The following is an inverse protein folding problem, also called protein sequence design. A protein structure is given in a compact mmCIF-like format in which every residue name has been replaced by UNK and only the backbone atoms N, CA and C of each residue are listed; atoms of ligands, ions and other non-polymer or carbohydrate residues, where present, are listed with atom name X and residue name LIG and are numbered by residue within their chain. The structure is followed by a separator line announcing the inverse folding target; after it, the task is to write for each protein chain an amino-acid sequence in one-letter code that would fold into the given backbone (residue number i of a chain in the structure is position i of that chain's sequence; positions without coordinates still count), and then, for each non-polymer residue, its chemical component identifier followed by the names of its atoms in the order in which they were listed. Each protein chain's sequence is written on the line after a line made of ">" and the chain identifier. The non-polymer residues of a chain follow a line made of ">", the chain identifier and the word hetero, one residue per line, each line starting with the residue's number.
data_IF_150419008138
#
_entry.id   IF_150419008138
#
_cell.length_a   1.000
_cell.length_b   1.000
_cell.length_c   1.000
_cell.angle_alpha   90.00
_cell.angle_beta   90.00
_cell.angle_gamma   90.00
#
_symmetry.space_group_name_H-M   'P 1'
#
loop_
_entity.id
_entity.type
_entity.pdbx_description
1 polymer ?
#
# COMPACT_ATOMS: atom_id res chain seq x y z
N UNK A 1 21.65 -99.73 -1.04
CA UNK A 1 20.68 -98.74 -0.18
C UNK A 1 21.28 -97.76 0.56
N UNK A 2 21.79 -96.70 -0.33
CA UNK A 2 21.18 -95.56 -0.03
C UNK A 2 20.85 -94.40 0.99
N UNK A 3 21.77 -93.68 0.95
CA UNK A 3 21.61 -92.77 1.56
C UNK A 3 21.08 -92.18 3.00
N UNK A 4 22.06 -91.74 3.60
CA UNK A 4 22.16 -90.91 4.69
C UNK A 4 21.66 -89.34 4.71
N UNK A 5 20.33 -88.81 5.70
CA UNK A 5 19.88 -87.98 5.87
C UNK A 5 20.88 -87.47 7.36
N UNK A 6 21.02 -86.26 7.50
CA UNK A 6 21.82 -85.39 8.56
C UNK A 6 20.66 -84.47 9.21
N UNK A 7 21.63 -84.58 10.28
CA UNK A 7 20.69 -83.94 11.99
C UNK A 7 20.54 -81.88 11.13
N UNK A 8 19.73 -81.24 10.96
CA UNK A 8 19.48 -80.10 11.34
C UNK A 8 19.93 -79.54 12.49
N UNK A 9 20.90 -78.22 12.61
CA UNK A 9 21.62 -77.51 13.42
C UNK A 9 20.78 -76.37 14.13
N UNK A 10 20.89 -75.93 15.28
CA UNK A 10 20.05 -75.17 15.70
C UNK A 10 19.72 -73.53 15.53
N UNK A 11 18.78 -72.99 15.06
CA UNK A 11 18.19 -71.66 14.61
C UNK A 11 19.03 -70.47 15.64
N UNK A 12 20.11 -70.04 15.64
CA UNK A 12 20.43 -68.54 15.85
C UNK A 12 19.00 -67.53 16.46
N UNK A 13 18.63 -67.22 17.70
CA UNK A 13 17.86 -66.67 17.85
C UNK A 13 18.60 -64.90 17.43
N UNK A 14 17.49 -63.82 17.03
CA UNK A 14 17.58 -62.63 16.32
C UNK A 14 17.41 -61.60 17.66
N UNK A 15 18.13 -61.13 18.31
CA UNK A 15 17.96 -60.00 19.31
C UNK A 15 16.80 -58.90 18.89
N UNK A 16 15.72 -59.21 19.38
CA UNK A 16 14.73 -58.23 19.39
C UNK A 16 14.97 -56.71 19.30
N UNK A 17 14.72 -55.78 18.56
CA UNK A 17 14.83 -53.98 19.06
C UNK A 17 13.67 -53.81 20.12
N UNK A 18 14.28 -54.42 21.56
CA UNK A 18 13.51 -53.71 22.34
C UNK A 18 13.32 -51.94 22.76
N UNK A 19 12.17 -51.54 22.74
CA UNK A 19 12.11 -49.85 22.57
C UNK A 19 12.94 -49.29 23.46
N UNK A 20 13.75 -48.14 23.40
CA UNK A 20 14.78 -48.01 24.67
C UNK A 20 13.62 -47.67 25.68
N UNK A 21 14.09 -47.33 26.90
CA UNK A 21 13.73 -47.24 28.25
C UNK A 21 13.21 -46.06 28.36
N UNK A 22 12.52 -45.93 29.28
CA UNK A 22 11.63 -44.30 29.30
C UNK A 22 13.08 -43.37 30.11
N UNK A 23 14.28 -43.85 30.59
CA UNK A 23 15.13 -43.39 30.83
C UNK A 23 16.08 -42.80 30.00
N UNK A 24 16.48 -43.88 29.21
CA UNK A 24 17.30 -43.82 27.63
C UNK A 24 16.64 -42.98 26.82
N UNK A 25 15.63 -42.50 26.96
CA UNK A 25 15.18 -41.65 26.32
C UNK A 25 14.67 -40.07 26.68
N UNK A 26 14.59 -40.21 28.03
CA UNK A 26 15.08 -39.16 29.05
C UNK A 26 16.29 -38.47 28.75
N UNK A 27 16.90 -39.34 28.90
CA UNK A 27 18.80 -39.05 28.74
C UNK A 27 19.12 -38.67 27.60
N UNK A 28 18.81 -38.86 26.63
CA UNK A 28 18.92 -38.53 24.69
C UNK A 28 18.33 -37.30 24.59
N UNK A 29 17.09 -36.85 25.21
CA UNK A 29 16.22 -35.16 24.93
C UNK A 29 17.11 -34.31 25.95
N UNK A 30 17.70 -35.09 27.21
CA UNK A 30 18.56 -33.74 28.29
C UNK A 30 20.01 -33.46 27.32
N UNK A 31 20.47 -34.72 26.83
CA UNK A 31 21.35 -34.22 25.91
C UNK A 31 21.62 -33.30 24.69
N UNK A 32 20.54 -33.51 24.26
CA UNK A 32 20.02 -33.08 22.76
C UNK A 32 19.76 -31.38 23.06
N UNK A 33 18.91 -31.02 24.60
CA UNK A 33 18.75 -29.48 24.97
C UNK A 33 20.00 -29.18 25.66
N UNK A 34 21.03 -29.95 25.82
CA UNK A 34 22.26 -29.27 26.57
C UNK A 34 22.76 -28.97 25.64
N UNK A 35 22.70 -30.19 24.18
CA UNK A 35 23.77 -29.55 22.97
C UNK A 35 22.85 -27.71 22.52
N UNK A 36 21.43 -28.33 22.48
CA UNK A 36 20.66 -26.69 21.86
C UNK A 36 21.19 -25.56 22.93
N UNK A 37 21.67 -25.88 24.12
CA UNK A 37 21.93 -24.43 24.75
C UNK A 37 23.38 -24.68 24.71
N UNK A 38 24.08 -25.20 24.53
CA UNK A 38 25.62 -25.03 24.56
C UNK A 38 26.14 -24.28 23.19
N UNK A 39 25.11 -24.68 21.41
CA UNK A 39 25.30 -24.12 20.33
C UNK A 39 25.03 -22.77 20.48
N UNK A 40 23.74 -22.55 21.24
CA UNK A 40 22.96 -21.33 21.67
C UNK A 40 24.05 -19.74 22.09
N UNK A 41 24.56 -20.92 23.18
CA UNK A 41 25.52 -19.86 24.02
C UNK A 41 26.65 -20.05 23.06
N UNK A 42 27.40 -21.10 21.97
CA UNK A 42 28.81 -20.73 21.38
C UNK A 42 27.98 -19.69 20.34
N UNK A 43 26.74 -19.30 19.72
CA UNK A 43 26.64 -18.21 18.83
C UNK A 43 26.41 -17.12 19.31
N UNK A 44 26.25 -16.87 21.00
CA UNK A 44 26.77 -15.57 21.58
C UNK A 44 28.13 -15.04 21.99
N UNK A 45 28.64 -16.41 21.94
CA UNK A 45 29.94 -16.27 22.36
C UNK A 45 31.48 -14.88 21.16
N UNK A 46 30.41 -15.50 19.86
CA UNK A 46 31.40 -14.38 18.98
C UNK A 46 30.83 -12.91 18.73
N UNK A 47 29.48 -12.60 19.81
CA UNK A 47 29.18 -11.54 20.12
C UNK A 47 29.76 -10.73 20.89
N UNK A 48 31.25 -10.51 20.72
CA UNK A 48 31.98 -8.82 21.65
C UNK A 48 31.23 -8.16 21.69
N UNK A 49 30.21 -8.38 22.70
CA UNK A 49 29.13 -7.37 23.07
C UNK A 49 30.25 -6.29 24.16
N UNK A 50 30.74 -5.55 23.45
CA UNK A 50 31.13 -4.28 24.51
C UNK A 50 29.91 -3.36 24.50
N UNK A 51 29.90 -4.63 26.03
CA UNK A 51 29.25 -3.33 27.07
C UNK A 51 29.82 -1.65 27.02
N UNK A 52 29.15 -0.20 26.65
CA UNK A 52 29.16 0.53 26.94
C UNK A 52 29.43 0.58 28.49
N UNK A 53 30.50 0.45 29.18
CA UNK A 53 30.89 1.09 30.65
C UNK A 53 30.23 2.29 30.11
N UNK A 54 29.80 3.14 31.60
CA UNK A 54 29.44 4.99 31.53
C UNK A 54 30.75 5.57 31.96
N UNK A 55 31.09 5.65 30.55
CA UNK A 55 31.81 6.88 30.51
C UNK A 55 30.89 8.19 30.22
N UNK A 56 30.72 9.30 30.90
CA UNK A 56 30.37 10.34 30.06
C UNK A 56 30.92 11.07 29.29
N UNK A 57 30.12 11.09 28.50
CA UNK A 57 30.64 11.54 27.18
C UNK A 57 30.51 13.70 27.25
N UNK A 58 31.80 13.58 27.47
CA UNK A 58 32.30 15.11 27.59
C UNK A 58 31.65 15.40 25.91
N UNK A 59 30.92 16.59 25.71
CA UNK A 59 30.60 17.91 24.30
C UNK A 59 31.85 18.29 24.26
N UNK A 60 32.56 17.89 23.08
CA UNK A 60 33.33 18.81 22.98
C UNK A 60 33.00 19.99 22.22
N UNK A 61 33.29 21.05 21.97
CA UNK A 61 32.35 22.52 21.15
C UNK A 61 33.06 22.20 20.06
N UNK A 62 31.66 21.89 19.24
CA UNK A 62 30.86 21.97 17.67
C UNK A 62 32.29 23.20 17.37
N UNK A 63 33.10 23.28 16.65
CA UNK A 63 34.21 24.20 15.81
C UNK A 63 33.38 24.08 14.21
N UNK A 64 32.11 24.77 14.00
CA UNK A 64 31.97 24.80 12.46
C UNK A 64 32.85 26.28 11.61
N UNK A 65 33.78 25.48 10.75
CA UNK A 65 34.64 26.39 10.04
C UNK A 65 33.89 26.68 8.53
N UNK A 66 33.69 27.89 8.28
CA UNK A 66 33.14 28.12 6.75
C UNK A 66 34.34 27.82 6.05
N UNK A 67 33.77 27.13 4.68
CA UNK A 67 34.60 26.62 3.73
C UNK A 67 34.19 27.45 2.29
N UNK A 68 34.41 28.72 1.80
CA UNK A 68 33.82 29.23 0.70
C UNK A 68 34.07 27.97 -0.56
N UNK A 69 33.01 28.10 -1.49
CA UNK A 69 32.83 27.21 -2.75
C UNK A 69 33.96 27.90 -3.42
N UNK A 70 34.81 26.86 -3.92
CA UNK A 70 35.41 27.11 -5.24
C UNK A 70 35.03 27.99 -6.39
N UNK A 71 35.51 28.78 -6.82
CA UNK A 71 35.20 28.98 -8.19
C UNK A 71 35.12 28.22 -9.51
N UNK A 72 33.90 28.35 -9.59
CA UNK A 72 34.09 27.27 -11.42
C UNK A 72 34.82 27.26 -11.95
N UNK A 73 35.46 26.25 -12.64
CA UNK A 73 36.75 26.87 -13.52
C UNK A 73 36.07 26.90 -14.97
N UNK A 74 36.04 28.08 -15.34
CA UNK A 74 36.07 28.70 -16.84
C UNK A 74 36.19 27.68 -18.05
N UNK A 75 34.92 27.16 -18.44
CA UNK A 75 35.56 26.53 -19.77
C UNK A 75 35.49 27.31 -20.79
N UNK A 76 37.19 27.49 -21.44
CA UNK A 76 37.25 27.98 -22.56
C UNK A 76 36.86 27.29 -23.98
N UNK A 77 35.70 27.76 -24.09
CA UNK A 77 35.07 27.33 -25.56
C UNK A 77 36.28 27.38 -26.48
N UNK A 78 36.67 25.91 -26.97
CA UNK A 78 37.74 25.89 -27.97
C UNK A 78 37.14 25.96 -29.18
N UNK A 79 37.00 26.82 -30.02
CA UNK A 79 36.64 26.97 -31.50
C UNK A 79 37.13 25.56 -32.55
N UNK A 80 35.95 24.69 -33.00
CA UNK A 80 36.38 23.74 -34.07
C UNK A 80 37.20 23.66 -35.10
N UNK A 81 38.55 23.67 -35.12
CA UNK A 81 39.38 23.82 -36.63
C UNK A 81 38.66 22.92 -37.90
N UNK A 82 38.21 23.58 -38.73
CA UNK A 82 37.79 22.71 -40.03
C UNK A 82 38.68 21.52 -40.28
N UNK A 83 37.75 20.79 -40.94
CA UNK A 83 38.62 19.40 -41.38
C UNK A 83 38.85 19.39 -42.84
N UNK A 84 39.47 19.15 -43.72
CA UNK A 84 39.56 19.27 -44.99
C UNK A 84 38.99 17.88 -45.66
N UNK A 85 38.44 18.38 -47.02
CA UNK A 85 37.68 17.24 -47.78
C UNK A 85 38.38 16.44 -47.96
N UNK A 86 38.00 14.96 -48.21
CA UNK A 86 38.74 13.32 -48.66
C UNK A 86 37.89 13.28 -49.81
N UNK A 87 38.72 13.79 -51.16
CA UNK A 87 37.81 12.98 -52.61
C UNK A 87 37.88 11.44 -52.04
N UNK A 88 36.29 11.27 -52.64
CA UNK A 88 35.87 9.78 -52.90
C UNK A 88 35.80 9.41 -54.04
N UNK A 89 36.65 8.44 -54.63
CA UNK A 89 36.57 7.78 -55.95
C UNK A 89 35.83 7.38 -56.00
N UNK A 90 34.94 6.65 -57.18
CA UNK A 90 33.82 5.81 -57.65
C UNK A 90 34.31 4.65 -58.38
N UNK A 91 33.35 4.13 -57.81
CA UNK A 91 33.52 2.31 -58.16
C UNK A 91 32.54 2.10 -59.46
N UNK A 92 32.45 1.67 -60.22
CA UNK A 92 30.78 1.48 -60.78
C UNK A 92 30.52 -0.22 -60.63
N UNK A 93 29.30 -0.38 -61.31
CA UNK A 93 28.48 -1.30 -60.13
C UNK A 93 27.91 -2.92 -61.22
N UNK A 94 27.75 -3.76 -59.92
CA UNK A 94 26.70 -4.87 -61.04
C UNK A 94 25.95 -5.39 -60.54
N UNK A 95 24.83 -5.59 -61.42
CA UNK A 95 23.74 -5.91 -61.65
C UNK A 95 22.89 -7.18 -61.21
N UNK A 96 21.46 -7.01 -60.81
CA UNK A 96 20.30 -7.87 -61.16
C UNK A 96 19.65 -8.20 -60.11
N UNK A 97 18.47 -8.59 -60.03
CA UNK A 97 17.05 -8.58 -60.63
C UNK A 97 15.96 -8.37 -60.45
N UNK A 98 14.78 -7.65 -60.61
CA UNK A 98 13.36 -7.00 -59.91
C UNK A 98 12.34 -7.89 -59.83
N UNK A 99 11.06 -7.84 -59.09
CA UNK A 99 10.50 -7.06 -59.81
C UNK A 99 9.05 -6.92 -58.61
N UNK A 100 8.01 -5.85 -58.76
CA UNK A 100 8.00 -4.51 -59.30
C UNK A 100 6.72 -4.05 -58.24
N UNK A 101 6.78 -2.67 -58.83
CA UNK A 101 5.85 -1.31 -58.55
C UNK A 101 4.50 -1.17 -57.53
N UNK A 102 3.85 -0.36 -57.07
CA UNK A 102 3.72 1.03 -57.77
C UNK A 102 3.56 2.61 -56.93
N UNK A 103 4.12 3.42 -57.10
CA UNK A 103 3.42 4.64 -57.50
C UNK A 103 2.87 5.70 -55.93
N UNK A 104 3.13 7.03 -56.01
CA UNK A 104 3.90 7.64 -56.46
C UNK A 104 4.23 9.14 -55.94
N UNK A 105 5.55 9.66 -56.34
CA UNK A 105 5.52 11.53 -55.88
C UNK A 105 5.71 12.22 -57.11
N UNK A 106 5.52 12.96 -57.39
CA UNK A 106 6.83 14.33 -57.55
C UNK A 106 6.34 15.42 -56.90
N UNK A 107 7.08 16.18 -56.29
CA UNK A 107 7.69 17.79 -56.38
C UNK A 107 7.34 19.12 -55.56
N UNK A 108 8.29 19.38 -54.77
CA UNK A 108 9.71 20.16 -55.46
C UNK A 108 8.83 21.32 -55.41
N UNK A 109 9.05 23.38 -55.02
CA UNK A 109 10.43 23.48 -54.40
C UNK A 109 9.89 24.53 -53.68
N UNK A 110 10.42 25.48 -52.85
CA UNK A 110 11.55 26.09 -52.18
C UNK A 110 11.65 27.61 -52.36
N UNK A 111 12.32 27.71 -51.13
CA UNK A 111 12.78 29.42 -51.31
C UNK A 111 11.72 30.37 -50.32
N UNK A 112 12.19 31.16 -49.15
CA UNK A 112 12.53 32.42 -48.82
C UNK A 112 12.51 33.50 -49.06
N UNK A 113 11.89 34.40 -48.38
CA UNK A 113 13.31 35.37 -47.75
C UNK A 113 12.19 36.29 -46.91
N UNK A 114 13.10 37.02 -46.10
CA UNK A 114 13.69 38.16 -45.36
C UNK A 114 12.32 39.45 -44.96
N UNK A 115 12.59 39.89 -43.71
CA UNK A 115 12.99 40.97 -43.06
C UNK A 115 12.08 41.80 -42.70
N UNK A 116 11.86 42.19 -40.92
CA UNK A 116 12.15 43.39 -40.24
C UNK A 116 10.70 44.52 -40.56
N UNK A 117 10.50 45.00 -39.48
CA UNK A 117 10.55 46.01 -38.21
C UNK A 117 9.38 45.97 -37.19
N UNK A 118 10.06 46.59 -36.34
CA UNK A 118 9.88 46.78 -34.62
C UNK A 118 9.18 48.44 -34.91
N UNK A 119 8.83 49.46 -33.88
CA UNK A 119 8.82 49.32 -32.49
C UNK A 119 7.27 49.58 -31.72
N UNK A 120 7.33 49.31 -30.29
CA UNK A 120 7.36 50.32 -29.17
C UNK A 120 6.41 51.01 -28.63
N UNK A 121 6.48 50.94 -27.16
CA UNK A 121 6.97 51.51 -25.91
C UNK A 121 6.42 50.79 -24.60
N UNK A 122 7.75 51.11 -23.82
CA UNK A 122 8.03 50.80 -23.00
C UNK A 122 7.90 52.23 -21.73
N UNK A 123 7.56 51.33 -20.33
CA UNK A 123 7.45 52.35 -18.54
C UNK A 123 7.41 51.69 -17.41
N UNK A 124 8.48 51.55 -16.92
CA UNK A 124 8.80 51.28 -15.60
C UNK A 124 8.12 52.30 -14.35
N UNK A 125 8.00 51.85 -13.29
CA UNK A 125 8.54 52.13 -11.66
C UNK A 125 7.44 52.12 -10.88
N UNK A 126 7.40 51.68 -9.51
CA UNK A 126 6.98 51.75 -8.32
C UNK A 126 7.09 52.56 -7.39
N UNK A 127 6.43 53.07 -5.86
CA UNK A 127 5.09 52.60 -5.28
C UNK A 127 4.36 53.57 -4.77
N UNK A 128 3.23 53.14 -3.68
CA UNK A 128 3.12 53.79 -2.88
C UNK A 128 1.66 54.31 -2.74
N UNK A 129 0.91 53.35 -1.87
CA UNK A 129 -0.22 54.45 -0.10
C UNK A 129 -1.92 54.28 -0.61
N UNK A 130 -2.24 53.40 0.18
CA UNK A 130 -3.61 53.67 0.94
C UNK A 130 -3.98 55.13 1.14
N UNK A 131 -5.41 55.10 0.94
CA UNK A 131 -6.81 55.10 1.83
C UNK A 131 -8.23 54.78 1.68
N UNK A 132 -8.96 54.02 2.04
CA UNK A 132 -10.26 54.45 2.31
C UNK A 132 -10.48 54.97 3.43
N UNK A 133 -11.71 55.60 4.12
CA UNK A 133 -13.27 55.18 3.32
C UNK A 133 -14.32 56.15 3.03
N UNK A 134 -15.47 56.08 2.93
CA UNK A 134 -17.07 56.60 3.64
C UNK A 134 -17.72 55.99 2.20
N UNK A 135 -18.73 55.17 2.66
CA UNK A 135 -19.84 55.80 3.82
C UNK A 135 -21.41 56.34 2.84
N UNK A 136 -22.01 55.78 2.63
CA UNK A 136 -23.35 56.16 2.26
C UNK A 136 -24.26 54.79 2.09
N UNK A 137 -25.50 54.89 3.11
CA UNK A 137 -26.56 54.31 2.57
C UNK A 137 -27.96 54.70 1.79
N UNK A 138 -28.37 53.96 1.19
CA UNK A 138 -30.05 54.08 1.39
C UNK A 138 -31.01 52.60 0.88
N UNK A 139 -31.64 52.20 1.49
CA UNK A 139 -32.88 51.34 0.83
C UNK A 139 -33.78 51.99 0.24
N UNK A 140 -34.91 51.33 0.25
CA UNK A 140 -35.48 50.12 -0.40
C UNK A 140 -36.63 50.34 -2.02
N UNK A 141 -36.45 49.46 -2.57
CA UNK A 141 -38.26 49.12 -3.19
C UNK A 141 -38.26 47.92 -3.76
N UNK A 142 -39.56 47.44 -3.44
CA UNK A 142 -39.85 46.38 -3.52
C UNK A 142 -40.98 46.33 -5.49
N UNK A 143 -40.87 45.30 -6.06
CA UNK A 143 -42.22 44.91 -6.30
C UNK A 143 -42.18 43.93 -7.56
N UNK A 144 -42.74 42.51 -7.05
CA UNK A 144 -43.20 41.38 -7.99
C UNK A 144 -43.72 41.31 -8.99
N UNK A 145 -43.25 40.75 -10.19
CA UNK A 145 -44.45 40.05 -11.05
C UNK A 145 -44.18 39.09 -11.63
N UNK A 146 -45.05 37.91 -11.64
CA UNK A 146 -44.63 36.01 -12.38
C UNK A 146 -44.75 37.07 -14.26
N UNK A 147 -44.59 35.77 -14.92
CA UNK A 147 -44.67 35.26 -16.12
C UNK A 147 -44.10 34.00 -16.51
N UNK A 148 -45.41 33.56 -16.92
CA UNK A 148 -45.74 31.63 -17.31
C UNK A 148 -44.89 31.10 -18.22
N UNK A 149 -44.67 30.12 -18.57
CA UNK A 149 -43.75 29.64 -19.86
C UNK A 149 -45.33 29.86 -21.18
N UNK A 150 -44.47 29.11 -22.27
CA UNK A 150 -44.42 27.81 -22.61
C UNK A 150 -43.47 26.97 -23.55
N UNK A 151 -43.74 25.88 -23.58
CA UNK A 151 -42.65 24.64 -24.30
C UNK A 151 -42.92 24.78 -25.94
N UNK A 152 -41.98 24.22 -26.69
CA UNK A 152 -41.64 24.07 -27.74
C UNK A 152 -40.67 23.22 -27.59
N UNK A 153 -40.66 21.22 -28.01
CA UNK A 153 -40.31 20.83 -29.22
C UNK A 153 -41.36 20.17 -30.07
N UNK A 154 -41.06 19.63 -31.36
CA UNK A 154 -39.70 18.66 -31.51
C UNK A 154 -39.05 19.01 -32.95
N UNK A 155 -38.02 17.93 -33.36
CA UNK A 155 -37.69 17.14 -34.29
C UNK A 155 -36.59 17.95 -35.22
N UNK A 156 -35.49 17.57 -35.33
CA UNK A 156 -34.76 17.16 -36.57
C UNK A 156 -33.28 15.97 -36.20
N UNK A 157 -33.31 14.94 -36.57
CA UNK A 157 -32.12 13.64 -36.27
C UNK A 157 -31.08 14.23 -37.52
N UNK A 158 -29.76 13.79 -36.95
CA UNK A 158 -28.84 13.56 -37.48
C UNK A 158 -27.65 13.02 -36.97
N UNK A 159 -26.81 11.68 -36.90
CA UNK A 159 -26.39 10.92 -36.17
C UNK A 159 -25.03 11.20 -36.37
N UNK A 160 -24.38 12.31 -35.57
CA UNK A 160 -23.16 13.02 -35.15
C UNK A 160 -22.55 11.22 -34.61
N UNK A 161 -21.08 11.44 -35.85
CA UNK A 161 -20.34 10.49 -34.70
C UNK A 161 -19.37 10.19 -33.80
N UNK A 162 -19.82 9.58 -33.07
CA UNK A 162 -18.82 9.48 -31.62
C UNK A 162 -18.03 9.52 -31.01
N UNK A 163 -17.61 10.64 -31.05
CA UNK A 163 -15.43 11.03 -30.93
C UNK A 163 -15.26 10.29 -29.82
N UNK A 164 -14.28 9.28 -29.70
CA UNK A 164 -13.61 9.36 -28.66
C UNK A 164 -13.47 10.28 -27.33
N UNK A 165 -13.60 9.80 -26.46
CA UNK A 165 -13.07 10.65 -25.41
C UNK A 165 -11.33 10.94 -25.36
N UNK A 166 -11.04 11.76 -25.27
CA UNK A 166 -9.47 12.31 -24.76
C UNK A 166 -8.75 11.23 -23.59
N UNK A 167 -7.82 10.84 -23.78
CA UNK A 167 -7.28 10.05 -22.46
C UNK A 167 -7.43 11.38 -21.05
N UNK A 168 -7.97 10.91 -20.42
CA UNK A 168 -8.36 11.62 -18.91
C UNK A 168 -6.47 11.93 -18.54
N UNK A 169 -6.75 13.61 -18.53
CA UNK A 169 -6.03 14.13 -17.44
C UNK A 169 -5.53 13.81 -16.28
N UNK A 170 -4.59 13.71 -15.58
CA UNK A 170 -4.47 13.58 -14.56
C UNK A 170 -4.92 14.66 -13.38
N UNK A 171 -6.34 14.92 -13.26
CA UNK A 171 -6.72 15.61 -12.14
C UNK A 171 -8.32 15.39 -11.87
N UNK A 172 -8.46 13.81 -11.90
CA UNK A 172 -9.81 13.58 -11.46
C UNK A 172 -9.13 13.85 -10.02
N UNK A 173 -10.06 14.22 -9.09
CA UNK A 173 -10.09 13.78 -7.50
C UNK A 173 -10.85 12.67 -7.63
N UNK A 174 -10.21 11.54 -6.90
CA UNK A 174 -10.80 10.55 -6.54
C UNK A 174 -11.83 10.62 -5.69
N UNK A 175 -13.07 9.56 -6.41
CA UNK A 175 -13.90 9.62 -5.04
C UNK A 175 -14.04 9.43 -3.79
N UNK A 176 -14.54 9.71 -2.85
CA UNK A 176 -14.58 9.48 -1.37
C UNK A 176 -15.15 8.25 -1.29
N UNK A 177 -14.73 7.34 0.01
CA UNK A 177 -15.41 6.23 0.26
C UNK A 177 -16.42 6.27 1.08
N UNK A 178 -17.90 5.78 0.35
CA UNK A 178 -18.57 5.81 1.46
C UNK A 178 -18.94 5.25 2.20
N UNK A 179 -19.55 5.04 3.48
CA UNK A 179 -20.40 3.87 4.60
C UNK A 179 -20.42 2.94 4.27
N UNK A 180 -21.41 2.77 3.82
CA UNK A 180 -22.26 1.62 3.06
C UNK A 180 -22.72 0.76 4.00
N UNK A 181 -23.20 0.04 3.98
CA UNK A 181 -23.57 -1.49 5.20
C UNK A 181 -22.60 -1.92 5.94
N UNK A 182 -22.44 -1.70 6.78
CA UNK A 182 -21.27 -2.23 7.68
C UNK A 182 -21.50 -4.22 7.86
N UNK A 183 -20.45 -4.90 7.81
CA UNK A 183 -20.54 -5.61 7.95
C UNK A 183 -21.32 -6.29 9.28
N UNK A 184 -21.92 -7.74 9.09
CA UNK A 184 -21.89 -7.85 11.55
C UNK A 184 -21.11 -8.23 11.66
N UNK A 185 -21.10 -7.49 13.44
CA UNK A 185 -20.11 -8.50 14.41
C UNK A 185 -19.38 -10.31 13.96
N UNK A 186 -18.60 -10.22 13.73
CA UNK A 186 -17.72 -11.34 13.18
C UNK A 186 -15.90 -11.39 13.77
N UNK A 187 -15.57 -13.19 14.17
CA UNK A 187 -14.34 -13.08 14.14
C UNK A 187 -14.00 -14.64 12.82
N UNK A 188 -12.93 -13.58 12.17
CA UNK A 188 -12.60 -14.38 11.04
C UNK A 188 -11.24 -15.24 11.93
N UNK A 189 -11.04 -16.17 11.77
CA UNK A 189 -9.60 -17.01 12.06
C UNK A 189 -8.77 -17.76 10.54
N UNK A 190 -7.10 -16.81 10.48
CA UNK A 190 -6.92 -16.87 9.49
C UNK A 190 -5.78 -18.00 9.53
N UNK A 191 -5.64 -19.55 8.71
CA UNK A 191 -3.96 -19.74 8.72
C UNK A 191 -3.01 -18.67 8.11
N UNK A 192 -2.04 -18.45 9.02
CA UNK A 192 -0.88 -17.40 8.22
C UNK A 192 0.36 -18.54 7.23
N UNK A 193 0.88 -18.26 6.80
CA UNK A 193 2.06 -18.33 5.86
C UNK A 193 2.78 -17.18 5.25
N UNK A 194 4.09 -17.41 6.33
CA UNK A 194 5.11 -16.32 6.58
C UNK A 194 6.66 -16.45 5.75
N UNK A 195 7.25 -15.42 4.94
CA UNK A 195 8.64 -15.37 4.73
C UNK A 195 9.29 -14.52 5.16
N UNK A 196 10.10 -14.78 6.26
CA UNK A 196 11.35 -13.98 6.36
C UNK A 196 12.79 -14.32 6.54
N UNK A 197 13.50 -13.55 5.35
CA UNK A 197 14.77 -13.37 4.79
C UNK A 197 15.08 -14.70 4.32
N UNK A 198 14.05 -15.16 3.43
CA UNK A 198 14.02 -16.94 2.78
C UNK A 198 13.31 -18.15 3.63
N UNK A 199 13.23 -18.17 5.05
CA UNK A 199 12.63 -18.87 5.63
C UNK A 199 11.44 -18.65 5.64
N UNK A 200 10.73 -19.78 5.37
CA UNK A 200 9.06 -20.17 5.56
C UNK A 200 8.71 -20.30 6.87
N UNK A 201 7.63 -19.97 7.78
CA UNK A 201 7.30 -20.37 9.02
C UNK A 201 5.40 -20.09 9.05
N UNK A 202 5.01 -20.37 9.85
CA UNK A 202 3.42 -20.61 10.28
C UNK A 202 3.19 -20.23 11.43
N UNK A 203 1.79 -19.38 11.04
CA UNK A 203 1.53 -18.66 12.15
C UNK A 203 -0.23 -18.72 12.00
N UNK A 204 -1.33 -18.52 13.05
CA UNK A 204 -2.33 -18.35 12.98
C UNK A 204 -2.59 -16.73 13.32
N UNK A 205 -3.89 -16.41 12.26
CA UNK A 205 -4.09 -15.19 12.86
C UNK A 205 -5.63 -14.70 12.62
N UNK A 206 -6.27 -14.23 13.42
CA UNK A 206 -7.67 -13.76 14.31
C UNK A 206 -7.83 -11.56 13.51
N UNK A 207 -9.01 -11.66 12.60
CA UNK A 207 -9.82 -10.63 12.90
C UNK A 207 -10.83 -10.73 13.35
N UNK A 208 -11.24 -9.80 14.31
CA UNK A 208 -12.28 -9.63 15.34
C UNK A 208 -12.65 -8.31 14.85
N UNK A 209 -13.97 -8.03 14.43
CA UNK A 209 -15.01 -6.75 14.43
C UNK A 209 -15.96 -6.85 15.13
N UNK A 210 -16.34 -5.97 15.63
CA UNK A 210 -17.19 -5.75 16.59
C UNK A 210 -17.74 -3.92 16.17
N UNK A 211 -19.57 -3.93 16.36
CA UNK A 211 -19.55 -2.34 16.55
C UNK A 211 -20.98 -2.20 17.37
N UNK A 212 -21.03 -1.23 17.27
CA UNK A 212 -22.41 -0.67 17.73
C UNK A 212 -23.44 0.33 16.51
N UNK A 213 -24.20 1.24 17.10
CA UNK A 213 -24.56 2.60 16.48
C UNK A 213 -23.83 3.30 16.17
N UNK A 214 -22.55 3.46 17.44
CA UNK A 214 -22.17 5.04 17.21
C UNK A 214 -20.80 4.40 17.60
N UNK A 215 -19.93 3.00 17.79
CA UNK A 215 -18.54 2.83 17.90
C UNK A 215 -17.87 1.69 17.39
N UNK A 216 -17.02 1.57 16.88
CA UNK A 216 -16.45 0.17 16.80
C UNK A 216 -15.67 0.01 17.38
N UNK A 217 -14.85 -1.56 17.64
CA UNK A 217 -13.79 -2.36 17.66
C UNK A 217 -13.02 -3.01 16.66
N UNK A 218 -11.48 -3.25 16.12
CA UNK A 218 -11.53 -4.23 15.63
C UNK A 218 -10.03 -4.80 15.65
N UNK A 219 -9.89 -5.95 15.38
CA UNK A 219 -8.44 -5.91 15.98
C UNK A 219 -8.07 -7.14 14.68
N UNK A 220 -6.46 -6.85 14.47
CA UNK A 220 -6.24 -7.98 13.67
C UNK A 220 -4.84 -8.81 14.44
N UNK A 221 -4.62 -9.96 14.70
CA UNK A 221 -3.47 -10.46 15.45
C UNK A 221 -3.19 -11.59 14.72
N UNK A 222 -1.39 -11.85 15.03
CA UNK A 222 -0.92 -13.19 14.40
C UNK A 222 -0.09 -13.70 15.53
N UNK A 223 -0.34 -15.02 15.47
CA UNK A 223 0.36 -15.70 16.25
C UNK A 223 1.56 -16.77 16.29
N UNK A 224 2.48 -17.18 16.40
CA UNK A 224 3.17 -17.89 15.96
C UNK A 224 3.76 -18.69 17.14
N UNK A 225 3.91 -19.76 17.38
CA UNK A 225 4.50 -21.08 18.48
C UNK A 225 6.06 -20.46 18.65
N UNK A 226 6.40 -20.37 19.87
CA UNK A 226 7.93 -19.82 20.23
C UNK A 226 8.27 -18.27 20.03
N UNK A 227 7.61 -17.77 18.37
CA UNK A 227 8.46 -16.29 18.17
C UNK A 227 7.35 -15.27 18.88
N UNK A 228 5.95 -15.53 19.60
CA UNK A 228 4.70 -14.44 19.93
C UNK A 228 3.76 -13.95 19.08
N UNK A 229 3.59 -12.80 19.95
CA UNK A 229 1.98 -12.80 18.92
C UNK A 229 2.37 -11.11 18.42
N UNK A 230 1.74 -10.63 17.75
CA UNK A 230 1.55 -9.12 17.00
C UNK A 230 0.28 -9.02 16.86
N UNK A 231 -0.31 -7.62 17.56
CA UNK A 231 -1.61 -7.22 17.62
C UNK A 231 -1.89 -5.58 16.74
N UNK A 232 -2.43 -5.88 15.96
CA UNK A 232 -2.91 -4.60 15.38
C UNK A 232 -4.46 -3.89 15.92
N UNK A 233 -4.80 -2.85 16.52
CA UNK A 233 -6.05 -2.54 16.96
C UNK A 233 -6.68 -1.23 16.23
N UNK A 234 -7.61 -1.06 16.09
CA UNK A 234 -8.37 0.02 15.42
C UNK A 234 -9.20 0.38 16.00
N UNK A 235 -10.23 1.35 16.82
CA UNK A 235 -11.16 1.50 17.38
C UNK A 235 -11.48 3.63 17.07
N UNK A 236 -13.05 3.57 16.94
CA UNK A 236 -13.26 5.12 16.74
C UNK A 236 -14.74 4.60 16.57
N UNK A 237 -15.18 5.80 16.17
CA UNK A 237 -16.95 6.47 16.15
C UNK A 237 -17.30 6.01 14.81
N UNK A 238 -18.94 5.52 14.45
CA UNK A 238 -19.25 5.47 13.53
C UNK A 238 -20.04 6.84 12.81
N UNK A 239 -19.52 7.32 11.48
CA UNK A 239 -19.82 8.42 10.96
C UNK A 239 -20.74 8.57 9.64
N UNK A 240 -21.60 9.43 9.06
CA UNK A 240 -22.27 9.32 8.03
C UNK A 240 -21.27 8.99 6.91
N UNK A 241 -19.77 9.39 7.21
CA UNK A 241 -18.91 9.68 6.13
C UNK A 241 -17.84 8.16 6.80
N UNK A 242 -18.55 7.37 7.01
CA UNK A 242 -17.50 5.83 7.21
C UNK A 242 -17.31 5.66 9.00
N UNK A 243 -16.39 4.62 8.92
CA UNK A 243 -15.77 4.72 10.47
C UNK A 243 -14.44 5.58 10.52
N UNK A 244 -14.42 6.24 11.79
CA UNK A 244 -13.68 7.58 11.87
C UNK A 244 -12.69 7.13 13.19
N UNK A 245 -11.60 6.25 13.25
CA UNK A 245 -10.60 5.74 13.82
C UNK A 245 -10.42 7.07 14.93
N UNK A 246 -10.45 6.45 15.98
CA UNK A 246 -9.61 7.61 17.17
C UNK A 246 -8.82 7.22 17.56
N UNK A 247 -8.09 5.87 17.71
CA UNK A 247 -6.96 5.17 17.78
C UNK A 247 -6.57 4.09 16.94
N UNK A 248 -5.45 4.19 16.27
CA UNK A 248 -4.95 2.80 16.04
C UNK A 248 -3.55 2.41 16.40
N UNK A 249 -3.15 1.46 16.81
CA UNK A 249 -2.13 0.87 17.67
C UNK A 249 -1.46 -0.99 17.21
N UNK A 250 -0.55 -0.69 17.28
CA UNK A 250 0.25 -1.92 16.91
C UNK A 250 1.26 -2.61 18.35
N UNK A 251 1.45 -3.33 18.38
CA UNK A 251 1.76 -4.14 19.77
C UNK A 251 2.28 -5.62 19.21
N UNK A 252 3.45 -5.35 19.66
CA UNK A 252 4.39 -6.76 19.81
C UNK A 252 5.19 -6.98 21.05
N UNK A 253 6.43 -6.38 21.37
CA UNK A 253 7.40 -5.93 22.42
C UNK A 253 6.58 -5.03 23.28
N UNK A 254 6.42 -3.70 22.28
CA UNK A 254 6.39 -2.70 22.76
C UNK A 254 5.18 -2.04 22.33
N UNK A 255 4.26 -0.98 22.86
CA UNK A 255 2.75 -0.63 21.67
C UNK A 255 3.64 0.76 21.08
N UNK A 256 2.69 1.12 19.74
CA UNK A 256 2.77 2.23 19.26
C UNK A 256 1.84 2.00 19.08
N UNK A 257 1.22 3.49 18.70
CA UNK A 257 -0.06 4.23 18.39
C UNK A 257 -0.01 5.54 17.37
N UNK A 258 -0.88 5.51 16.74
CA UNK A 258 -1.35 6.88 16.06
C UNK A 258 -3.03 7.39 16.38
N UNK A 259 -3.03 8.45 16.89
CA UNK A 259 -4.25 9.37 17.53
C UNK A 259 -5.22 9.91 16.35
N UNK A 260 -5.92 9.75 16.37
CA UNK A 260 -6.65 10.56 15.05
C UNK A 260 -7.47 11.94 16.28
N UNK A 261 -7.27 13.26 16.39
CA UNK A 261 -7.38 14.36 16.89
C UNK A 261 -7.94 15.02 16.08
N UNK A 262 -9.51 14.78 15.95
CA UNK A 262 -10.14 15.60 15.64
C UNK A 262 -10.45 16.95 15.90
N UNK A 263 -10.66 17.22 17.03
CA UNK A 263 -10.62 18.66 17.64
C UNK A 263 -9.39 19.26 17.13
N UNK A 264 -8.42 19.36 17.00
CA UNK A 264 -7.13 19.86 16.46
C UNK A 264 -7.07 19.60 14.86
N UNK A 265 -7.43 18.48 14.16
CA UNK A 265 -7.23 18.23 13.10
C UNK A 265 -6.25 17.21 12.82
N UNK A 266 -5.44 16.87 13.43
CA UNK A 266 -4.25 16.06 13.19
C UNK A 266 -3.99 14.94 13.79
N UNK A 267 -3.02 14.44 12.86
CA UNK A 267 -2.77 12.66 13.59
C UNK A 267 -1.32 12.68 14.71
N UNK A 268 -1.74 12.15 15.55
CA UNK A 268 -0.34 12.50 16.65
C UNK A 268 0.24 11.02 16.70
N UNK A 269 1.82 10.72 16.71
CA UNK A 269 1.96 9.77 16.69
C UNK A 269 2.90 9.32 18.12
N UNK A 270 2.85 7.74 19.17
CA UNK A 270 3.05 7.97 20.07
C UNK A 270 4.47 7.51 20.40
N UNK A 271 5.41 7.14 18.83
CA UNK A 271 7.35 7.32 18.68
C UNK A 271 7.40 8.75 18.74
N UNK A 272 6.48 9.97 18.40
CA UNK A 272 7.23 11.10 18.22
C UNK A 272 7.61 11.30 16.94
N UNK A 273 6.96 10.59 15.92
CA UNK A 273 7.18 11.08 14.58
C UNK A 273 6.58 12.70 14.18
N UNK A 274 6.32 12.82 13.49
CA UNK A 274 5.69 14.37 12.54
C UNK A 274 4.66 14.13 12.96
N UNK A 275 3.75 15.36 12.77
CA UNK A 275 2.74 15.32 13.64
C UNK A 275 1.89 15.52 11.74
N UNK A 276 1.30 14.89 11.54
CA UNK A 276 0.04 15.20 10.31
C UNK A 276 -0.93 15.56 9.96
N UNK A 277 -1.73 16.39 9.17
CA UNK A 277 -2.96 17.11 9.32
C UNK A 277 -3.71 15.77 9.06
N UNK A 278 -5.14 15.99 9.69
CA UNK A 278 -6.00 14.81 9.24
C UNK A 278 -7.53 15.28 8.77
N UNK A 279 -7.35 14.28 7.33
CA UNK A 279 -8.04 14.74 6.23
C UNK A 279 -9.43 14.26 6.61
N UNK A 280 -10.46 14.28 6.26
CA UNK A 280 -12.04 13.93 6.73
C UNK A 280 -11.82 12.75 5.95
N UNK A 281 -12.70 11.34 6.66
CA UNK A 281 -12.27 10.21 5.67
C UNK A 281 -11.13 9.46 6.27
N UNK A 282 -10.07 10.16 6.44
CA UNK A 282 -8.90 9.51 7.08
C UNK A 282 -9.41 7.96 7.81
N UNK A 283 -7.97 7.01 7.66
CA UNK A 283 -8.45 5.67 7.61
C UNK A 283 -7.04 5.31 8.62
N UNK A 284 -6.85 3.95 9.37
CA UNK A 284 -5.68 3.35 9.69
C UNK A 284 -6.08 2.02 8.86
N UNK A 285 -4.24 1.42 9.21
CA UNK A 285 -4.29 0.21 8.14
C UNK A 285 -5.18 -0.87 8.06
N UNK A 286 -6.16 -1.20 8.97
CA UNK A 286 -6.98 -2.18 9.12
C UNK A 286 -8.48 -1.61 9.55
N UNK A 287 -8.70 -0.86 9.62
CA UNK A 287 -10.17 0.18 9.38
C UNK A 287 -10.43 0.02 7.43
N UNK A 288 -9.25 0.40 7.46
CA UNK A 288 -9.73 0.42 5.69
C UNK A 288 -10.12 -0.57 4.99
N UNK A 289 -9.87 -1.96 5.83
CA UNK A 289 -10.23 -3.62 5.25
C UNK A 289 -12.13 -2.93 5.23
N UNK A 290 -12.31 -2.84 6.56
CA UNK A 290 -13.84 -2.57 7.03
C UNK A 290 -14.51 -1.64 6.35
N UNK A 291 -14.34 -0.52 6.48
CA UNK A 291 -14.61 0.40 5.73
C UNK A 291 -15.08 0.12 4.14
N UNK A 292 -13.67 -0.34 3.39
CA UNK A 292 -14.15 -0.86 2.50
C UNK A 292 -15.01 -2.05 2.19
N UNK A 293 -15.12 -2.73 2.78
CA UNK A 293 -16.07 -4.37 2.54
C UNK A 293 -17.18 -3.38 3.11
N UNK A 294 -17.80 -2.26 3.73
CA UNK A 294 -18.88 -1.91 4.40
C UNK A 294 -19.30 -0.77 3.00
N UNK A 295 -18.76 0.02 2.19
CA UNK A 295 -18.70 0.73 0.91
C UNK A 295 -19.14 -0.84 -0.42
N UNK A 296 -18.41 -1.27 -0.37
CA UNK A 296 -18.60 -2.55 -1.02
C UNK A 296 -20.37 -3.53 -0.72
N UNK A 297 -20.44 -3.56 0.27
CA UNK A 297 -21.64 -4.26 0.79
C UNK A 297 -23.01 -3.05 0.36
N UNK A 298 -22.79 -1.64 0.43
CA UNK A 298 -23.81 -1.21 0.02
C UNK A 298 -24.40 -0.63 -0.92
N UNK A 299 -22.85 -0.85 -1.69
CA UNK A 299 -22.96 -0.45 -3.21
C UNK A 299 -22.51 -0.91 -4.20
N UNK A 300 -22.30 -2.31 -4.50
CA UNK A 300 -21.52 -3.01 -5.39
C UNK A 300 -21.02 -2.95 -6.58
N UNK A 301 -22.10 -2.24 -7.15
CA UNK A 301 -22.09 -2.20 -8.76
C UNK A 301 -21.04 -0.35 -8.99
N UNK A 302 -21.51 0.36 -7.76
CA UNK A 302 -19.72 1.25 -8.17
C UNK A 302 -18.63 0.74 -8.05
N UNK A 303 -18.37 -0.43 -7.59
CA UNK A 303 -16.95 -0.77 -7.37
C UNK A 303 -16.65 -1.86 -9.29
N UNK A 304 -16.14 -1.86 -9.97
CA UNK A 304 -15.65 -2.22 -10.87
C UNK A 304 -14.34 -2.31 -11.25
N UNK A 305 -14.11 -3.67 -11.54
CA UNK A 305 -12.37 -3.96 -11.81
C UNK A 305 -11.79 -2.33 -12.35
N UNK A 306 -10.18 -1.86 -11.84
CA UNK A 306 -10.04 -0.73 -12.04
C UNK A 306 -10.46 0.32 -11.68
N UNK A 307 -11.39 0.44 -10.53
CA UNK A 307 -11.56 1.34 -9.82
C UNK A 307 -10.08 1.36 -8.73
N UNK A 308 -10.02 3.09 -9.00
CA UNK A 308 -9.37 3.32 -8.01
C UNK A 308 -9.84 4.58 -6.82
N UNK A 309 -9.11 3.74 -5.80
CA UNK A 309 -9.56 5.38 -4.58
C UNK A 309 -8.34 5.48 -4.04
N UNK A 310 -8.12 6.67 -3.50
CA UNK A 310 -7.26 7.39 -2.47
C UNK A 310 -7.25 7.70 -1.21
N UNK A 311 -6.87 7.68 -0.16
CA UNK A 311 -7.69 7.22 1.59
C UNK A 311 -6.15 7.86 2.40
N UNK A 312 -6.51 8.77 2.82
CA UNK A 312 -4.99 9.07 3.75
C UNK A 312 -5.46 8.03 4.63
N UNK A 313 -4.68 7.55 5.16
CA UNK A 313 -3.98 5.91 5.82
C UNK A 313 -2.93 6.09 7.24
N UNK A 314 -3.00 6.22 8.20
CA UNK A 314 -2.09 6.46 9.07
C UNK A 314 -1.53 5.41 9.30
N UNK A 315 -0.36 5.02 9.40
CA UNK A 315 0.57 3.80 10.13
C UNK A 315 0.71 4.76 11.41
N UNK A 316 2.15 3.65 11.77
CA UNK A 316 2.60 3.70 13.04
C UNK A 316 3.57 5.66 13.06
N UNK A 317 4.48 6.27 11.63
CA UNK A 317 5.11 6.84 11.66
C UNK A 317 4.65 8.28 10.64
N UNK A 318 3.56 8.18 10.12
CA UNK A 318 2.79 8.84 9.03
C UNK A 318 1.54 8.94 8.95
N UNK A 319 0.81 9.61 8.23
CA UNK A 319 -0.70 9.57 7.66
C UNK A 319 -0.33 10.36 6.41
N UNK A 320 -0.55 9.53 5.15
CA UNK A 320 -0.13 9.82 3.57
C UNK A 320 -1.31 8.99 3.12
N UNK A 321 -1.99 9.38 2.10
CA UNK A 321 -2.57 9.07 1.00
C UNK A 321 -2.11 7.41 0.44
N UNK A 322 -3.08 6.41 0.96
CA UNK A 322 -3.15 5.11 -0.04
C UNK A 322 -3.70 5.24 -1.29
N UNK A 323 -3.29 4.81 -2.26
CA UNK A 323 -3.92 4.44 -3.46
C UNK A 323 -4.22 3.06 -3.95
N UNK A 324 -5.04 2.79 -3.78
CA UNK A 324 -6.00 1.30 -3.91
C UNK A 324 -6.89 1.18 -5.16
N UNK A 325 -6.32 -0.27 -5.87
CA UNK A 325 -7.13 -0.27 -7.07
C UNK A 325 -7.46 -1.97 -6.80
N UNK A 326 -8.77 -2.10 -7.29
CA UNK A 326 -9.76 -2.93 -7.56
C UNK A 326 -8.94 -4.07 -8.78
N UNK A 327 -8.56 -4.85 -8.43
CA UNK A 327 -8.42 -6.01 -9.98
C UNK A 327 -9.45 -6.92 -10.19
N UNK A 328 -9.55 -7.15 -11.58
CA UNK A 328 -10.43 -7.85 -11.99
C UNK A 328 -10.54 -9.43 -11.13
N UNK A 329 -12.39 -9.99 -11.04
CA UNK A 329 -12.48 -11.28 -9.89
C UNK A 329 -11.26 -12.18 -10.34
N UNK A 330 -11.03 -12.61 -9.08
CA UNK A 330 -10.25 -14.07 -9.29
C UNK A 330 -10.87 -15.10 -8.03
N UNK A 331 -10.76 -16.55 -8.64
CA UNK A 331 -11.39 -17.41 -7.83
C UNK A 331 -10.08 -18.10 -6.95
N UNK A 332 -10.38 -17.77 -5.89
CA UNK A 332 -9.23 -18.61 -4.72
C UNK A 332 -9.93 -19.82 -4.31
N UNK A 333 -8.78 -20.56 -4.09
CA UNK A 333 -9.22 -22.08 -3.08
C UNK A 333 -9.25 -22.15 -2.61
N UNK A 334 -10.32 -22.36 -1.18
CA UNK A 334 -10.22 -22.06 0.54
C UNK A 334 -10.74 -23.33 1.07
N UNK A 335 -10.21 -24.30 1.90
CA UNK A 335 -10.25 -25.70 1.99
C UNK A 335 -10.45 -26.19 1.04
N UNK A 336 -9.83 -26.40 -0.14
CA UNK A 336 -10.63 -27.07 -1.40
C UNK A 336 -11.74 -26.65 -2.17
N UNK A 337 -12.19 -25.82 -1.60
CA UNK A 337 -13.93 -25.47 -2.37
C UNK A 337 -13.58 -23.72 -3.38
N UNK A 338 -13.60 -23.63 -3.97
CA UNK A 338 -13.78 -22.52 -4.83
C UNK A 338 -14.33 -21.68 -4.18
N UNK A 339 -13.85 -20.20 -4.73
CA UNK A 339 -14.17 -18.99 -3.76
C UNK A 339 -13.88 -17.94 -4.73
N UNK A 340 -15.42 -17.35 -5.66
CA UNK A 340 -15.32 -16.08 -5.99
C UNK A 340 -14.73 -14.82 -5.45
N UNK A 341 -13.76 -13.77 -5.45
CA UNK A 341 -13.56 -13.30 -5.08
C UNK A 341 -12.80 -12.07 -5.62
N UNK A 342 -12.58 -10.64 -5.56
CA UNK A 342 -12.26 -9.58 -6.00
C UNK A 342 -10.95 -8.91 -4.73
N UNK A 343 -9.76 -8.77 -5.51
CA UNK A 343 -8.60 -8.07 -5.06
C UNK A 343 -8.38 -7.21 -4.70
N UNK A 344 -8.14 -6.20 -3.92
CA UNK A 344 -7.63 -4.93 -3.52
C UNK A 344 -6.16 -4.71 -3.65
N UNK A 345 -5.63 -3.83 -4.13
CA UNK A 345 -4.77 -3.68 -4.19
C UNK A 345 -3.75 -2.44 -3.83
N UNK A 346 -3.10 -1.70 -2.51
CA UNK A 346 -2.10 -0.79 -2.41
C UNK A 346 -1.07 -0.70 -2.88
N UNK A 347 -0.92 -0.06 -4.06
CA UNK A 347 0.74 -0.22 -3.84
C UNK A 347 1.76 0.65 -3.71
N UNK A 348 2.92 0.14 -3.19
CA UNK A 348 3.92 0.82 -2.65
C UNK A 348 4.18 2.36 -3.26
N UNK A 349 4.17 3.35 -2.55
CA UNK A 349 4.47 4.88 -2.83
C UNK A 349 5.47 5.09 -3.28
N UNK A 350 6.90 4.42 -2.47
CA UNK A 350 7.72 4.75 -2.70
C UNK A 350 8.50 3.40 -2.28
N UNK A 351 9.80 3.24 -2.92
CA UNK A 351 10.78 2.15 -2.92
C UNK A 351 10.46 1.53 -1.35
N UNK A 352 10.30 2.24 -0.63
CA UNK A 352 11.08 1.71 1.07
C UNK A 352 9.22 1.26 1.60
N UNK A 353 8.16 1.07 0.84
CA UNK A 353 6.85 0.61 1.20
C UNK A 353 6.57 -0.81 0.83
N UNK A 354 5.32 -1.47 1.81
CA UNK A 354 5.25 -2.81 1.71
C UNK A 354 4.08 -2.26 0.74
N UNK A 355 3.95 -3.52 -0.48
CA UNK A 355 2.70 -3.84 -0.90
C UNK A 355 1.73 -4.66 -0.16
N UNK A 356 0.93 -4.16 -0.22
CA UNK A 356 -0.63 -4.72 0.57
C UNK A 356 -1.96 -4.59 -0.66
N UNK A 357 -1.81 -6.16 -0.37
CA UNK A 357 -3.07 -6.64 -0.99
C UNK A 357 -4.21 -7.79 -0.39
N UNK A 358 -5.28 -7.59 -0.58
CA UNK A 358 -6.37 -8.19 0.20
C UNK A 358 -7.59 -8.38 -0.63
N UNK A 359 -8.04 -9.74 -0.67
CA UNK A 359 -8.89 -10.47 -0.95
C UNK A 359 -10.33 -10.25 -0.77
N UNK A 360 -11.48 -10.01 -1.06
CA UNK A 360 -12.74 -9.79 -0.48
C UNK A 360 -14.05 -11.04 -1.06
N UNK A 361 -14.70 -11.40 -0.73
CA UNK A 361 -15.81 -11.93 -0.75
C UNK A 361 -17.10 -11.70 -0.73
N UNK A 362 -18.51 -11.14 -1.62
CA UNK A 362 -19.74 -10.97 -0.95
C UNK A 362 -20.07 -12.51 -0.08
N UNK A 363 -19.33 -13.68 -0.41
CA UNK A 363 -20.23 -14.61 0.66
C UNK A 363 -19.71 -14.46 2.37
N UNK A 364 -19.14 -13.40 2.45
CA UNK A 364 -18.27 -12.89 3.70
C UNK A 364 -18.37 -12.14 4.15
N UNK A 365 -19.80 -10.91 3.57
CA UNK A 365 -19.99 -9.48 3.61
C UNK A 365 -18.55 -8.58 3.33
N UNK A 366 -17.98 -9.07 2.22
CA UNK A 366 -17.11 -8.37 1.43
C UNK A 366 -15.79 -8.36 2.85
N UNK A 367 -15.76 -9.04 3.63
CA UNK A 367 -14.76 -9.28 4.54
C UNK A 367 -13.58 -9.72 3.74
N UNK A 368 -12.27 -9.05 4.25
CA UNK A 368 -10.96 -10.02 3.94
C UNK A 368 -11.03 -11.55 3.97
N UNK A 369 -11.13 -12.42 3.05
CA UNK A 369 -10.92 -13.53 2.77
C UNK A 369 -9.80 -14.09 2.70
N UNK A 370 -8.20 -13.21 2.24
CA UNK A 370 -7.22 -13.23 2.06
C UNK A 370 -6.31 -11.68 2.18
N UNK A 371 -5.50 -11.73 2.92
CA UNK A 371 -4.61 -10.28 3.06
C UNK A 371 -2.91 -10.99 3.34
N UNK A 372 -2.53 -10.24 2.12
CA UNK A 372 -0.80 -10.42 1.92
C UNK A 372 -0.31 -9.18 1.75
N UNK A 373 0.47 -9.03 3.00
CA UNK A 373 1.47 -8.21 3.14
C UNK A 373 2.80 -8.43 2.49
N UNK A 374 3.41 -7.97 1.35
CA UNK A 374 4.84 -8.11 1.08
C UNK A 374 5.48 -6.92 1.20
N UNK A 375 6.88 -7.20 2.37
CA UNK A 375 7.72 -6.17 2.54
C UNK A 375 8.87 -5.91 1.07
N UNK A 376 9.19 -4.49 1.14
CA UNK A 376 10.66 -4.56 0.36
C UNK A 376 11.28 -5.81 0.20
N UNK A 377 12.36 -5.86 1.25
CA UNK A 377 12.94 -7.00 0.95
C UNK A 377 12.16 -8.54 0.46
N UNK A 378 10.88 -8.29 0.16
CA UNK A 378 10.06 -9.77 -0.33
C UNK A 378 9.95 -10.70 1.07
N UNK A 379 9.84 -10.03 2.05
CA UNK A 379 9.86 -10.90 3.18
C UNK A 379 8.26 -10.48 3.38
N UNK A 380 7.45 -11.83 3.24
CA UNK A 380 5.52 -11.22 3.75
C UNK A 380 4.98 -12.26 4.42
N UNK A 381 3.78 -11.89 4.79
CA UNK A 381 2.94 -12.70 5.67
C UNK A 381 1.78 -12.74 4.43
N UNK A 382 0.87 -13.84 4.62
CA UNK A 382 -0.22 -14.09 3.87
C UNK A 382 -1.08 -14.88 4.57
N UNK A 383 -2.34 -14.19 4.92
CA UNK A 383 -3.47 -14.72 6.25
C UNK A 383 -4.46 -15.31 5.37
N UNK A 384 -4.67 -16.32 4.86
CA UNK A 384 -5.87 -17.32 4.29
C UNK A 384 -6.85 -17.77 5.04
N UNK A 385 -7.93 -17.04 5.14
CA UNK A 385 -9.40 -17.41 6.12
C UNK A 385 -9.43 -19.14 6.20
N UNK A 386 -9.70 -19.41 7.35
CA UNK A 386 -9.74 -20.56 7.83
C UNK A 386 -11.43 -21.10 8.40
N UNK A 387 -11.95 -19.63 8.70
CA UNK A 387 -13.46 -19.36 9.04
C UNK A 387 -13.77 -18.33 10.49
N UNK A 388 -15.11 -18.33 9.90
CA UNK A 388 -15.75 -17.48 10.62
C UNK A 388 -16.60 -17.44 11.93
N UNK A 389 -17.00 -16.74 12.76
CA UNK A 389 -17.83 -17.10 14.09
C UNK A 389 -18.66 -15.89 14.18
N UNK A 390 -19.51 -15.84 14.39
CA UNK A 390 -20.39 -14.21 14.72
C UNK A 390 -20.05 -14.05 15.78
N UNK A 391 -19.96 -13.12 16.05
CA UNK A 391 -19.78 -12.48 17.40
C UNK A 391 -20.87 -11.20 18.31
N UNK A 392 -20.85 -11.04 19.64
CA UNK A 392 -22.11 -10.36 19.96
C UNK A 392 -21.34 -8.83 19.71
N UNK A 393 -22.72 -7.23 19.42
CA UNK A 393 -22.34 -6.24 19.41
C UNK A 393 -21.33 -5.81 20.42
N UNK A 394 -20.86 -4.50 20.18
CA UNK A 394 -20.29 -3.77 20.57
C UNK A 394 -20.89 -3.46 21.83
N UNK A 395 -20.62 -3.70 22.89
CA UNK A 395 -21.04 -2.71 24.53
C UNK A 395 -21.10 -1.76 24.11
N UNK A 396 -22.54 -1.06 24.19
CA UNK A 396 -22.84 0.35 24.63
C UNK A 396 -22.47 0.51 25.92
N UNK A 397 -21.03 1.27 25.74
CA UNK A 397 -20.42 2.21 27.20
C UNK A 397 -21.97 2.93 28.01
N UNK A 398 -22.34 2.79 28.85
CA UNK A 398 -23.50 3.63 29.14
C UNK A 398 -22.73 4.48 30.15
N UNK A 399 -23.52 6.07 29.45
CA UNK A 399 -22.41 7.28 30.37
C UNK A 399 -22.76 7.16 31.51
N UNK A 400 -21.42 7.15 32.01
CA UNK A 400 -21.50 7.34 33.45
C UNK A 400 -21.77 8.52 33.64
N UNK A 401 -23.21 8.62 34.52
CA UNK A 401 -23.43 9.92 34.88
C UNK A 401 -23.33 10.56 36.34
#
# INVERSE_FOLDING_TARGET
>A
MSAVPTRPTPTETQPGSGRPSRRTLGWLVGRVLVLHVALLLSLTGTLDWRLPTTESMRVAPMRTRWVPPAPAPRTTTQAPTPAKPRTRVATEPQQAIAPPAAKATPASADVAAASTSLPADEGVLVPGTHPAPAASEASPSQASASNSAPTRAPDARDPAVAAAPPPATANESLPPIPLGALPPPVLLSYRLTGQEKGLTYYANGELRWQHNAAAYALSLSVKAFLVGSRHWRSQGEITGAGLAPTRFSDSWRNERAAHFDRANNRVVFSNNAPVAALEPGAQDQISLYVQLAAAMAGDPQRFQPGTRLQVQTATLKDALPWLLTLEPPETLTLDGQALPTVKWVCQPRNRFDAKVEFWVSPRHAWMPVRIRITQVSGSFIDLLLRGQEALPPLPTVAAAG
#
